data_IF_734655381910
#
_entry.id   IF_734655381910
#
_cell.length_a   1.000
_cell.length_b   1.000
_cell.length_c   1.000
_cell.angle_alpha   90.00
_cell.angle_beta   90.00
_cell.angle_gamma   90.00
#
_symmetry.space_group_name_H-M   'P 1'
#
loop_
_entity.id
_entity.type
_entity.pdbx_description
1 polymer ?
#
# COMPACT_ATOMS: atom_id res chain seq x y z
N UNK A 1 8.48 -12.23 28.04
CA UNK A 1 8.45 -13.27 27.26
C UNK A 1 8.06 -12.52 26.31
N UNK A 2 8.62 -11.92 24.71
CA UNK A 2 8.40 -11.93 23.70
C UNK A 2 6.87 -12.05 22.74
N UNK A 3 6.11 -11.16 22.94
CA UNK A 3 4.75 -11.67 22.49
C UNK A 3 4.69 -12.06 20.50
N UNK A 4 5.36 -13.30 20.03
CA UNK A 4 5.53 -13.69 18.90
C UNK A 4 3.98 -12.89 18.76
N UNK A 5 4.71 -12.71 17.17
CA UNK A 5 3.63 -11.94 16.12
C UNK A 5 2.66 -12.98 15.61
N UNK A 6 1.29 -12.50 15.39
CA UNK A 6 0.42 -13.56 14.64
C UNK A 6 0.66 -14.53 13.49
N UNK A 7 1.57 -13.82 13.05
CA UNK A 7 2.32 -15.02 11.97
C UNK A 7 3.23 -16.18 12.21
N UNK A 8 4.02 -15.38 13.41
CA UNK A 8 5.38 -16.18 13.95
C UNK A 8 4.36 -17.42 14.71
N UNK A 9 3.29 -17.02 14.98
CA UNK A 9 2.76 -18.38 16.16
C UNK A 9 2.01 -19.13 14.71
N UNK A 10 1.35 -18.49 13.61
CA UNK A 10 0.74 -19.81 12.83
C UNK A 10 1.84 -20.43 12.09
N UNK A 11 2.82 -19.94 11.96
CA UNK A 11 4.00 -20.86 11.45
C UNK A 11 4.22 -21.46 12.63
N UNK A 12 4.95 -21.72 13.97
CA UNK A 12 5.18 -22.66 14.74
C UNK A 12 3.76 -23.78 14.50
N UNK A 13 2.62 -23.69 14.52
CA UNK A 13 1.60 -24.39 14.50
C UNK A 13 1.94 -25.29 13.03
N UNK A 14 1.60 -24.18 12.45
CA UNK A 14 1.58 -24.84 10.51
C UNK A 14 2.82 -25.99 10.62
N UNK A 15 3.88 -25.78 11.26
CA UNK A 15 5.32 -26.53 11.08
C UNK A 15 5.44 -27.86 12.14
N UNK A 16 4.74 -27.21 12.86
CA UNK A 16 4.98 -28.55 14.33
C UNK A 16 4.20 -29.33 14.16
N UNK A 17 2.87 -29.51 13.11
CA UNK A 17 2.16 -30.23 12.69
C UNK A 17 1.71 -31.16 11.43
N UNK A 18 3.15 -30.60 10.57
CA UNK A 18 3.25 -31.07 9.17
C UNK A 18 4.50 -32.37 9.61
N UNK A 19 3.70 -33.26 8.65
CA UNK A 19 4.98 -34.82 8.50
C UNK A 19 5.59 -34.74 7.27
N UNK A 20 6.80 -34.07 7.58
CA UNK A 20 7.71 -33.87 6.20
C UNK A 20 8.24 -34.83 5.17
N UNK A 21 7.74 -36.20 5.62
CA UNK A 21 7.60 -37.24 4.69
C UNK A 21 6.57 -37.61 3.93
N UNK A 22 5.47 -37.43 4.29
CA UNK A 22 4.06 -37.68 3.73
C UNK A 22 3.35 -36.68 3.25
N UNK A 23 3.50 -34.91 3.71
CA UNK A 23 2.72 -33.95 3.10
C UNK A 23 3.15 -33.05 2.16
N UNK A 24 3.88 -34.14 1.23
CA UNK A 24 4.40 -33.00 0.13
C UNK A 24 4.07 -31.81 -0.56
N UNK A 25 2.53 -32.19 -0.80
CA UNK A 25 1.98 -30.99 -1.30
C UNK A 25 1.38 -30.13 0.18
N UNK A 26 1.64 -30.07 0.83
CA UNK A 26 1.32 -29.27 1.99
C UNK A 26 2.32 -28.56 2.33
N UNK A 27 4.18 -29.37 2.06
CA UNK A 27 5.23 -28.61 1.94
C UNK A 27 5.44 -27.54 0.78
N UNK A 28 4.97 -28.28 -0.22
CA UNK A 28 4.98 -27.21 -1.42
C UNK A 28 4.09 -25.82 -1.10
N UNK A 29 3.10 -26.01 -0.81
CA UNK A 29 2.26 -24.88 -0.35
C UNK A 29 2.91 -23.88 0.92
N UNK A 30 3.42 -24.48 1.66
CA UNK A 30 4.05 -24.19 2.53
C UNK A 30 5.14 -23.37 1.90
N UNK A 31 6.21 -23.77 1.12
CA UNK A 31 7.16 -23.16 0.16
C UNK A 31 6.98 -22.15 -0.67
N UNK A 32 5.64 -22.18 -1.17
CA UNK A 32 5.29 -20.97 -1.50
C UNK A 32 4.82 -19.98 -0.96
N UNK A 33 4.22 -20.07 0.26
CA UNK A 33 4.00 -19.09 1.24
C UNK A 33 5.17 -18.67 1.78
N UNK A 34 6.54 -19.26 2.04
CA UNK A 34 7.63 -18.60 2.31
C UNK A 34 8.36 -17.61 1.80
N UNK A 35 8.23 -18.32 -0.05
CA UNK A 35 8.73 -17.22 -1.10
C UNK A 35 7.68 -16.41 -1.13
N UNK A 36 7.10 -15.70 -0.46
CA UNK A 36 5.89 -14.77 -1.12
C UNK A 36 5.35 -14.61 -2.13
N UNK A 37 5.18 -16.01 -3.07
CA UNK A 37 4.80 -16.18 -3.97
C UNK A 37 3.41 -16.59 -3.92
N UNK A 38 2.30 -16.66 -2.88
CA UNK A 38 1.57 -16.22 -2.72
C UNK A 38 0.72 -15.16 -3.23
N UNK A 39 0.43 -15.10 -4.26
CA UNK A 39 -0.28 -14.04 -4.92
C UNK A 39 -1.89 -14.02 -4.50
N UNK A 40 -2.27 -14.56 -3.81
CA UNK A 40 -3.41 -14.45 -2.89
C UNK A 40 -3.55 -13.29 -1.67
N UNK A 41 -2.53 -12.58 -1.71
CA UNK A 41 -2.68 -11.56 -0.93
C UNK A 41 -4.33 -10.66 -1.13
N UNK A 42 -4.94 -10.99 -0.22
CA UNK A 42 -6.23 -10.77 -0.22
C UNK A 42 -6.60 -9.54 -0.85
N UNK A 43 -7.46 -9.85 -1.99
CA UNK A 43 -8.18 -8.51 -2.75
C UNK A 43 -9.18 -7.73 -2.29
N UNK A 44 -8.34 -6.63 -2.26
CA UNK A 44 -9.32 -6.16 -1.52
C UNK A 44 -10.37 -5.57 -2.50
N UNK A 45 -11.54 -6.10 -2.13
CA UNK A 45 -12.96 -6.38 -3.63
C UNK A 45 -14.15 -5.24 -2.66
N UNK A 46 -14.04 -4.21 -4.19
CA UNK A 46 -14.79 -3.33 -3.85
C UNK A 46 -16.89 -3.38 -4.68
N UNK A 47 -17.26 -3.36 -3.33
CA UNK A 47 -18.96 -3.43 -3.45
C UNK A 47 -19.65 -2.42 -3.89
N UNK A 48 -20.42 -2.57 -5.39
CA UNK A 48 -21.00 -1.91 -6.19
C UNK A 48 -22.58 -2.49 -6.33
N UNK A 49 -23.39 -1.29 -6.54
CA UNK A 49 -25.07 -2.24 -7.25
C UNK A 49 -24.47 -3.30 -8.08
N UNK A 50 -23.83 -2.70 -9.01
CA UNK A 50 -23.41 -2.89 -10.92
C UNK A 50 -22.73 -5.14 -10.45
N UNK A 51 -22.47 -5.10 -8.91
CA UNK A 51 -21.54 -6.08 -8.79
C UNK A 51 -20.25 -5.63 -8.25
N UNK A 52 -19.49 -6.84 -7.05
CA UNK A 52 -18.16 -6.56 -6.69
C UNK A 52 -17.34 -6.44 -7.86
N UNK A 53 -15.99 -5.76 -7.29
CA UNK A 53 -15.03 -5.22 -8.44
C UNK A 53 -13.98 -5.27 -7.31
N UNK A 54 -12.87 -5.90 -8.01
CA UNK A 54 -11.16 -6.22 -7.53
C UNK A 54 -10.05 -6.02 -8.35
N UNK A 55 -9.39 -5.55 -7.74
CA UNK A 55 -7.84 -5.41 -8.50
C UNK A 55 -7.87 -4.01 -9.43
N UNK A 56 -7.61 -3.86 -10.25
CA UNK A 56 -7.46 -2.87 -11.61
C UNK A 56 -8.85 -2.50 -11.60
N UNK A 57 -10.03 -2.80 -11.85
CA UNK A 57 -10.97 -2.63 -12.02
C UNK A 57 -11.89 -1.54 -10.87
N UNK A 58 -11.29 -2.40 -9.35
CA UNK A 58 -11.62 -0.98 -8.32
C UNK A 58 -11.17 0.19 -7.79
N UNK A 59 -9.56 0.06 -8.70
CA UNK A 59 -9.65 0.91 -8.42
C UNK A 59 -9.22 2.41 -9.32
N UNK A 60 -9.62 1.57 -11.04
CA UNK A 60 -10.34 2.91 -11.98
C UNK A 60 -11.34 3.27 -11.92
N UNK A 61 -12.55 2.62 -10.53
CA UNK A 61 -13.70 3.17 -10.25
C UNK A 61 -13.70 3.84 -9.39
N UNK A 62 -12.49 3.79 -8.22
CA UNK A 62 -12.66 4.93 -7.16
C UNK A 62 -11.62 5.87 -7.94
N UNK A 63 -10.67 5.94 -9.33
CA UNK A 63 -10.05 6.84 -9.78
C UNK A 63 -11.48 7.95 -10.43
N UNK A 64 -12.09 7.19 -10.97
CA UNK A 64 -13.16 7.91 -11.54
C UNK A 64 -14.57 8.51 -10.93
N UNK A 65 -14.61 8.10 -9.71
CA UNK A 65 -15.40 8.54 -8.78
C UNK A 65 -14.89 9.99 -8.08
N UNK A 66 -13.35 9.72 -7.61
CA UNK A 66 -12.51 11.16 -7.16
C UNK A 66 -12.44 11.86 -8.23
N UNK A 67 -12.38 11.65 -9.23
CA UNK A 67 -12.41 12.90 -10.64
C UNK A 67 -13.68 13.30 -10.76
N UNK A 68 -14.99 12.62 -10.46
CA UNK A 68 -16.03 13.71 -10.20
C UNK A 68 -16.62 14.56 -9.57
N UNK A 69 -15.82 14.22 -8.53
CA UNK A 69 -15.51 15.11 -6.93
C UNK A 69 -14.89 16.17 -7.00
N UNK A 70 -13.76 15.46 -7.19
CA UNK A 70 -12.16 16.41 -7.16
C UNK A 70 -12.74 17.72 -8.06
N UNK A 71 -13.17 17.27 -9.66
CA UNK A 71 -13.34 18.24 -10.58
C UNK A 71 -14.59 20.02 -9.88
N UNK A 72 -13.72 20.56 -9.18
CA UNK A 72 -13.91 21.69 -8.56
C UNK A 72 -13.35 22.55 -9.63
N UNK A 73 -14.50 23.61 -9.83
CA UNK A 73 -13.03 25.01 -11.06
C UNK A 73 -12.62 25.35 -9.71
N UNK A 74 -11.58 25.95 -10.31
CA UNK A 74 -10.10 26.84 -9.01
C UNK A 74 -10.31 27.84 -9.50
N UNK A 75 -10.85 28.61 -9.27
CA UNK A 75 -10.52 30.10 -9.66
C UNK A 75 -9.30 30.43 -10.00
N UNK A 76 -8.90 31.22 -11.09
CA UNK A 76 -7.59 31.93 -11.74
C UNK A 76 -6.49 32.43 -10.07
N UNK A 77 -7.65 33.37 -9.16
CA UNK A 77 -6.96 33.82 -8.11
C UNK A 77 -6.45 32.57 -7.27
N UNK A 78 -7.50 31.89 -7.00
CA UNK A 78 -7.04 30.82 -5.82
C UNK A 78 -6.03 29.97 -6.14
N UNK A 79 -5.62 29.63 -7.77
CA UNK A 79 -4.68 29.25 -8.21
C UNK A 79 -2.66 29.84 -8.48
N UNK A 80 -3.35 31.66 -8.30
CA UNK A 80 -2.45 32.44 -8.07
C UNK A 80 -1.87 32.53 -6.87
N UNK A 81 -2.95 32.18 -5.80
CA UNK A 81 -2.52 32.07 -4.00
C UNK A 81 -1.66 30.93 -4.01
N UNK A 82 -1.99 29.98 -4.66
CA UNK A 82 -1.01 28.79 -4.35
C UNK A 82 -0.09 28.50 -5.11
N UNK A 83 0.00 29.06 -5.92
CA UNK A 83 1.85 29.23 -6.71
C UNK A 83 3.00 30.14 -6.07
N UNK A 84 1.93 30.98 -5.74
CA UNK A 84 2.43 31.91 -4.39
C UNK A 84 2.92 31.34 -3.29
N UNK A 85 2.16 30.68 -2.45
CA UNK A 85 2.55 30.12 -1.42
C UNK A 85 3.42 28.88 -1.64
N UNK A 86 3.16 28.16 -2.89
CA UNK A 86 4.34 27.07 -2.61
C UNK A 86 5.61 27.73 -3.21
N UNK A 87 5.49 29.12 -3.56
CA UNK A 87 7.44 29.71 -4.02
C UNK A 87 7.57 29.96 -2.74
N UNK A 88 6.56 30.45 -1.88
CA UNK A 88 7.07 31.02 -0.47
C UNK A 88 7.96 29.52 0.42
N UNK A 89 7.40 28.77 0.17
CA UNK A 89 7.37 27.38 0.94
C UNK A 89 8.66 26.62 0.49
N UNK A 90 8.87 26.82 -0.93
CA UNK A 90 10.43 26.34 -1.50
C UNK A 90 11.39 27.23 -0.99
N UNK A 91 11.15 28.06 -0.97
CA UNK A 91 12.14 29.04 -0.75
C UNK A 91 12.70 29.32 0.97
N UNK A 92 11.39 29.16 1.87
CA UNK A 92 11.95 28.17 3.25
C UNK A 92 12.84 27.28 3.44
N UNK A 93 12.28 26.40 2.45
CA UNK A 93 13.06 25.45 2.47
C UNK A 93 14.54 25.14 2.23
N UNK A 94 14.71 26.34 0.98
CA UNK A 94 15.92 26.30 0.83
C UNK A 94 16.97 27.77 2.13
N UNK A 95 16.59 27.39 3.20
CA UNK A 95 17.51 27.93 3.77
C UNK A 95 18.94 27.10 4.28
N UNK A 96 20.13 27.92 4.24
CA UNK A 96 21.43 27.34 3.84
C UNK A 96 21.93 26.69 5.47
N UNK A 97 21.84 25.89 5.94
CA UNK A 97 22.68 25.12 6.61
C UNK A 97 22.61 23.77 6.71
N UNK A 98 23.14 23.10 5.87
CA UNK A 98 23.98 22.10 5.42
C UNK A 98 24.80 22.36 4.13
N UNK A 99 25.46 23.50 4.18
CA UNK A 99 26.09 23.68 3.00
C UNK A 99 27.72 23.94 3.74
N UNK A 100 27.82 23.85 5.11
CA UNK A 100 28.91 24.04 6.17
C UNK A 100 29.39 22.91 6.73
N UNK A 101 29.41 21.83 6.27
CA UNK A 101 29.90 20.49 6.87
C UNK A 101 30.88 19.58 5.44
N UNK A 102 30.43 19.95 4.42
CA UNK A 102 31.78 19.43 3.64
C UNK A 102 32.67 20.29 3.73
N UNK A 103 33.66 19.86 4.15
CA UNK A 103 35.41 20.43 3.89
C UNK A 103 36.33 19.11 4.54
#
# INVERSE_FOLDING_TARGET
MEKLSKSQRNWFETTSSLNMEKDTQKLWQLTKALNDDNVFRNQTVLLRESGPAAGKAACNVLANAYKNVSEIEISWSRIHDIQRETRELQNINVHPTLARWID
#
